data_IF_803490841429
#
_entry.id   IF_803490841429
#
_cell.length_a   1.000
_cell.length_b   1.000
_cell.length_c   1.000
_cell.angle_alpha   90.00
_cell.angle_beta   90.00
_cell.angle_gamma   90.00
#
_symmetry.space_group_name_H-M   'P 1'
#
loop_
_entity.id
_entity.type
_entity.pdbx_description
1 polymer ?
#
# COMPACT_ATOMS: atom_id res chain seq x y z
N UNK A 1 -5.64 -17.67 36.21
CA UNK A 1 -6.02 -16.64 35.48
C UNK A 1 -4.91 -16.62 35.10
N UNK A 2 -4.95 -17.23 33.80
CA UNK A 2 -3.61 -16.90 32.68
C UNK A 2 -3.72 -15.64 31.90
N UNK A 3 -2.71 -14.70 32.67
CA UNK A 3 -2.76 -13.14 32.22
C UNK A 3 -2.40 -13.48 30.24
N UNK A 4 -3.08 -13.04 29.68
CA UNK A 4 -2.71 -12.88 28.33
C UNK A 4 -1.68 -12.33 27.91
N UNK A 5 -0.66 -12.84 27.09
CA UNK A 5 0.64 -12.37 27.04
C UNK A 5 0.40 -11.72 25.92
N UNK A 6 0.45 -9.69 25.97
CA UNK A 6 0.16 -9.31 25.40
C UNK A 6 1.38 -9.21 23.65
N UNK A 7 1.26 -9.92 22.78
CA UNK A 7 1.58 -9.92 21.65
C UNK A 7 2.50 -8.35 21.17
N UNK A 8 3.70 -8.64 21.40
CA UNK A 8 4.71 -7.20 20.96
C UNK A 8 4.98 -7.27 19.88
N UNK A 9 4.71 -6.32 18.79
CA UNK A 9 5.25 -6.31 17.32
C UNK A 9 6.60 -5.28 17.05
N UNK A 10 7.15 -5.56 16.41
CA UNK A 10 8.47 -5.02 16.42
C UNK A 10 8.30 -4.24 15.03
N UNK A 11 8.39 -2.74 15.40
CA UNK A 11 8.30 -1.88 14.19
C UNK A 11 9.28 -1.15 13.70
N UNK A 12 9.68 -0.20 12.87
CA UNK A 12 10.71 -0.10 11.99
C UNK A 12 10.70 1.49 12.66
N UNK A 13 9.54 2.32 13.28
CA UNK A 13 9.68 3.48 13.97
C UNK A 13 9.44 3.35 15.18
N UNK A 14 10.08 4.38 16.09
CA UNK A 14 10.78 4.88 17.06
C UNK A 14 9.22 4.75 18.07
N UNK A 15 8.33 5.80 17.42
CA UNK A 15 7.02 5.29 18.50
C UNK A 15 5.90 6.61 17.37
N UNK A 16 4.62 6.61 17.53
CA UNK A 16 3.47 7.40 17.02
C UNK A 16 3.62 8.66 16.43
N UNK A 17 4.44 9.30 16.98
CA UNK A 17 4.78 10.97 16.72
C UNK A 17 5.96 11.09 15.21
N UNK A 18 6.53 9.99 15.21
CA UNK A 18 7.83 9.79 13.82
C UNK A 18 6.45 9.23 12.60
N UNK A 19 5.49 8.04 13.16
CA UNK A 19 4.86 7.93 12.32
C UNK A 19 4.41 8.76 11.68
N UNK A 20 3.43 9.69 12.35
CA UNK A 20 2.02 10.59 12.21
C UNK A 20 3.27 11.97 11.35
N UNK A 21 4.20 12.57 11.56
CA UNK A 21 4.98 13.33 11.17
C UNK A 21 5.34 12.88 9.06
N UNK A 22 6.23 11.30 9.59
CA UNK A 22 6.30 10.83 8.10
C UNK A 22 5.15 11.09 7.38
N UNK A 23 3.74 10.27 7.56
CA UNK A 23 3.12 10.61 7.14
C UNK A 23 2.22 12.51 6.47
N UNK A 24 2.05 12.87 7.14
CA UNK A 24 2.21 14.18 6.64
C UNK A 24 2.66 14.98 5.96
N UNK A 25 4.44 14.79 5.98
CA UNK A 25 5.54 14.75 5.14
C UNK A 25 5.15 14.16 4.04
N UNK A 26 4.66 12.66 3.80
CA UNK A 26 4.85 12.46 2.23
C UNK A 26 3.81 13.11 1.41
N UNK A 27 2.64 13.21 2.35
CA UNK A 27 1.09 14.07 2.06
C UNK A 27 0.99 15.30 1.51
N UNK A 28 2.49 15.87 2.28
CA UNK A 28 2.77 17.53 2.07
C UNK A 28 2.79 17.75 0.08
N UNK A 29 2.70 18.79 0.00
CA UNK A 29 2.86 19.61 -1.37
C UNK A 29 4.13 19.95 -1.82
N UNK A 30 5.23 20.33 -0.18
CA UNK A 30 6.27 20.74 -0.27
C UNK A 30 7.48 19.24 -1.04
N UNK A 31 7.61 19.52 -1.99
CA UNK A 31 8.68 18.50 -2.30
C UNK A 31 10.46 18.61 -1.38
N UNK A 32 10.56 19.15 -0.73
CA UNK A 32 11.72 19.09 0.74
C UNK A 32 11.31 18.45 1.61
N UNK A 33 9.89 18.82 2.22
CA UNK A 33 9.33 17.61 3.25
C UNK A 33 9.33 16.04 2.61
N UNK A 34 8.67 15.94 1.25
CA UNK A 34 8.38 14.95 0.92
C UNK A 34 9.97 14.12 0.81
N UNK A 35 11.11 14.59 0.26
CA UNK A 35 12.66 14.12 0.46
C UNK A 35 12.70 13.97 2.07
N UNK A 36 12.57 14.54 3.01
CA UNK A 36 12.76 14.35 3.98
C UNK A 36 11.91 13.02 4.70
N UNK A 37 10.84 12.62 4.53
CA UNK A 37 10.38 11.74 4.65
C UNK A 37 10.80 10.27 4.20
N UNK A 38 11.00 10.85 2.47
CA UNK A 38 11.83 9.55 1.80
C UNK A 38 12.63 9.14 2.61
N UNK A 39 13.61 10.03 2.96
CA UNK A 39 14.92 9.30 3.70
C UNK A 39 14.65 8.99 4.80
N UNK A 40 13.29 9.20 5.72
CA UNK A 40 13.15 8.34 6.97
C UNK A 40 12.70 6.92 6.81
N UNK A 41 12.39 6.85 5.56
CA UNK A 41 11.33 5.82 5.17
C UNK A 41 12.34 4.54 4.72
N UNK A 42 13.86 5.23 4.23
CA UNK A 42 14.77 4.58 3.49
C UNK A 42 15.45 3.84 5.04
N UNK A 43 15.66 4.97 5.83
CA UNK A 43 16.00 4.56 7.69
C UNK A 43 15.32 3.57 8.08
N UNK A 44 14.27 3.59 7.88
CA UNK A 44 12.91 2.32 8.48
C UNK A 44 13.32 0.93 7.31
N UNK A 45 13.40 0.88 6.44
CA UNK A 45 13.79 -0.01 5.32
C UNK A 45 15.69 -0.78 5.94
N UNK A 46 16.17 0.01 6.30
CA UNK A 46 17.74 -0.25 6.48
C UNK A 46 17.35 -0.95 8.22
N UNK A 47 16.56 -0.95 9.18
CA UNK A 47 16.14 -0.92 10.07
C UNK A 47 15.81 -2.61 9.89
N UNK A 48 14.81 -2.44 9.52
CA UNK A 48 13.24 -3.72 8.94
C UNK A 48 13.11 -4.12 8.02
N UNK A 49 14.22 -4.18 7.01
CA UNK A 49 13.79 -4.74 5.24
C UNK A 49 12.79 -5.39 5.22
N UNK A 50 12.88 -6.59 5.81
CA UNK A 50 11.90 -7.84 5.76
C UNK A 50 10.36 -7.57 5.87
N UNK A 51 10.34 -6.71 6.72
CA UNK A 51 8.92 -6.32 7.15
C UNK A 51 8.48 -5.12 7.29
N UNK A 52 8.76 -3.86 6.20
CA UNK A 52 8.03 -2.82 5.44
C UNK A 52 7.26 -2.95 5.25
N UNK A 53 5.74 -2.75 5.40
CA UNK A 53 4.19 -2.94 4.92
C UNK A 53 4.36 -2.24 3.30
N UNK A 54 4.18 -3.06 2.39
CA UNK A 54 4.20 -3.21 1.40
C UNK A 54 3.36 -1.48 1.03
N UNK A 55 2.24 -0.91 1.58
CA UNK A 55 1.84 0.40 1.38
C UNK A 55 2.44 1.14 1.61
N UNK A 56 3.68 0.82 2.64
CA UNK A 56 4.79 2.47 2.77
C UNK A 56 5.82 2.44 1.85
N UNK A 57 5.93 1.31 1.25
CA UNK A 57 7.02 1.19 0.16
C UNK A 57 6.09 1.45 -0.98
N UNK A 58 5.07 1.78 -1.62
CA UNK A 58 4.25 2.15 -2.68
C UNK A 58 4.00 3.50 -2.21
N UNK A 59 3.90 3.87 -1.23
CA UNK A 59 3.84 5.10 -1.25
C UNK A 59 4.89 5.97 -1.20
N UNK A 60 6.06 5.51 -0.61
CA UNK A 60 7.63 6.04 -1.58
C UNK A 60 7.87 6.35 -2.29
N UNK A 61 7.74 4.63 -3.32
CA UNK A 61 7.89 5.38 -4.44
C UNK A 61 7.02 6.20 -5.60
N UNK A 62 5.83 6.27 -5.36
CA UNK A 62 5.19 7.21 -5.81
C UNK A 62 5.51 8.68 -5.42
N UNK A 63 5.65 8.83 -4.08
CA UNK A 63 6.21 9.89 -3.64
C UNK A 63 7.67 10.68 -4.34
N UNK A 64 8.24 9.40 -4.21
CA UNK A 64 9.82 9.64 -5.22
C UNK A 64 9.65 10.12 -6.81
N UNK A 65 8.64 9.21 -7.48
CA UNK A 65 8.13 10.23 -8.40
C UNK A 65 7.61 11.79 -8.90
N UNK A 66 6.62 11.97 -7.68
CA UNK A 66 6.16 13.10 -7.51
C UNK A 66 7.12 14.51 -7.23
N UNK A 67 8.10 13.85 -6.70
CA UNK A 67 9.85 14.87 -5.91
C UNK A 67 10.22 15.36 -7.59
N UNK A 68 10.86 13.93 -8.06
CA UNK A 68 11.57 14.27 -9.33
C UNK A 68 11.05 14.87 -10.82
N UNK A 69 9.67 14.73 -10.45
CA UNK A 69 8.53 15.31 -11.59
C UNK A 69 8.66 16.96 -11.39
N UNK A 70 8.28 17.44 -9.87
CA UNK A 70 8.16 18.39 -9.35
C UNK A 70 9.61 19.07 -9.80
N UNK A 71 10.47 18.49 -9.25
CA UNK A 71 12.09 19.08 -9.38
C UNK A 71 12.85 19.36 -10.72
N UNK A 72 12.23 18.76 -11.94
CA UNK A 72 12.51 18.78 -13.33
C UNK A 72 13.56 18.51 -13.49
N UNK A 73 14.16 17.28 -12.57
CA UNK A 73 15.48 16.32 -12.96
C UNK A 73 15.65 15.59 -14.12
N UNK A 74 14.24 14.80 -14.78
CA UNK A 74 14.31 14.06 -15.42
C UNK A 74 13.26 14.59 -16.11
N UNK A 75 13.75 14.18 -17.62
CA UNK A 75 12.64 14.35 -18.99
C UNK A 75 11.33 13.65 -19.16
N UNK A 76 10.38 13.90 -19.69
CA UNK A 76 8.75 13.29 -19.75
C UNK A 76 9.40 11.80 -20.03
N UNK A 77 9.49 11.26 -21.25
CA UNK A 77 9.98 9.76 -21.08
C UNK A 77 10.76 9.05 -20.46
N UNK A 78 11.34 9.81 -19.37
CA UNK A 78 11.92 8.66 -18.23
C UNK A 78 11.23 8.83 -17.20
N UNK A 79 10.09 10.05 -16.84
CA UNK A 79 9.53 10.71 -15.85
C UNK A 79 8.54 9.54 -16.24
N UNK A 80 7.61 9.25 -17.30
CA UNK A 80 6.42 7.71 -17.72
C UNK A 80 6.89 6.59 -17.43
N UNK A 81 8.43 5.95 -17.78
CA UNK A 81 8.89 4.93 -17.16
C UNK A 81 8.56 5.08 -15.18
N UNK A 82 9.57 5.66 -14.60
CA UNK A 82 9.39 5.92 -13.17
C UNK A 82 7.80 5.68 -12.49
N UNK A 83 7.35 6.55 -13.13
CA UNK A 83 5.60 6.61 -12.88
C UNK A 83 5.32 4.77 -13.11
N UNK A 84 5.25 3.98 -14.07
CA UNK A 84 5.25 2.98 -14.58
C UNK A 84 5.77 1.95 -13.38
N UNK A 85 6.82 1.82 -13.43
CA UNK A 85 7.60 0.75 -12.67
C UNK A 85 6.85 1.01 -11.18
N UNK A 86 6.62 2.54 -10.36
CA UNK A 86 5.76 2.96 -9.53
C UNK A 86 4.18 2.12 -9.45
N UNK A 87 3.46 2.09 -10.33
CA UNK A 87 2.59 1.94 -10.52
C UNK A 87 1.99 0.51 -10.96
N UNK A 88 3.02 0.02 -11.35
CA UNK A 88 3.22 -1.55 -11.75
C UNK A 88 3.03 -2.05 -10.24
N UNK A 89 4.19 -2.09 -9.95
CA UNK A 89 4.85 -2.43 -8.36
C UNK A 89 3.22 -2.62 -7.51
N UNK A 90 2.95 -1.47 -7.24
CA UNK A 90 1.56 -1.33 -6.51
C UNK A 90 0.72 -2.00 -6.99
N UNK A 91 0.19 -2.05 -8.33
CA UNK A 91 -0.95 -3.18 -8.73
C UNK A 91 -0.34 -4.42 -8.58
N UNK A 92 0.74 -4.67 -8.84
CA UNK A 92 1.12 -6.40 -8.65
C UNK A 92 1.22 -6.60 -7.21
N UNK A 93 1.83 -5.97 -6.51
CA UNK A 93 1.89 -6.06 -4.94
C UNK A 93 0.40 -6.65 -3.99
N UNK A 94 -0.39 -5.26 -4.87
CA UNK A 94 -1.78 -5.42 -4.09
C UNK A 94 -2.50 -6.26 -4.25
N UNK A 95 -2.67 -7.13 -5.48
CA UNK A 95 -3.26 -8.03 -5.93
C UNK A 95 -2.80 -9.40 -5.47
N UNK A 96 -1.28 -9.52 -5.51
CA UNK A 96 -0.81 -10.59 -5.42
C UNK A 96 -1.56 -10.73 -3.85
N UNK A 97 -1.57 -9.77 -3.17
CA UNK A 97 -2.58 -10.01 -1.48
C UNK A 97 -3.44 -10.59 -1.54
N UNK A 98 -4.19 -10.16 -2.69
CA UNK A 98 -6.00 -10.84 -2.61
C UNK A 98 -5.80 -11.99 -3.33
N UNK A 99 -4.92 -12.92 -4.04
CA UNK A 99 -5.12 -14.00 -4.31
C UNK A 99 -5.47 -14.91 -3.40
N UNK A 100 -6.09 -15.86 -3.66
CA UNK A 100 -6.61 -17.52 -2.68
C UNK A 100 -5.92 -18.38 -3.87
N UNK A 101 -6.28 -19.42 -2.91
CA UNK A 101 -5.94 -20.85 -3.84
C UNK A 101 -5.66 -21.14 -4.97
N UNK A 102 -7.00 -20.14 -5.50
CA UNK A 102 -7.43 -20.03 -6.98
C UNK A 102 -7.43 -18.83 -7.75
N UNK A 103 -6.53 -18.78 -8.93
CA UNK A 103 -5.94 -17.62 -9.80
C UNK A 103 -7.17 -16.85 -10.18
N UNK A 104 -7.23 -15.61 -9.57
CA UNK A 104 -8.76 -14.62 -10.03
C UNK A 104 -7.48 -13.19 -11.04
N UNK A 105 -8.79 -13.02 -11.77
CA UNK A 105 -8.27 -11.71 -12.98
C UNK A 105 -8.19 -10.26 -11.85
N UNK A 106 -6.65 -10.02 -12.49
CA UNK A 106 -6.47 -8.45 -11.52
C UNK A 106 -7.71 -7.34 -11.56
N UNK A 107 -8.52 -7.24 -12.52
CA UNK A 107 -9.55 -6.48 -12.55
C UNK A 107 -10.54 -6.64 -11.37
N UNK A 108 -10.99 -8.01 -10.99
CA UNK A 108 -11.36 -8.33 -9.94
C UNK A 108 -11.41 -8.25 -8.94
N UNK A 109 -9.96 -8.70 -8.56
CA UNK A 109 -9.48 -8.11 -7.58
C UNK A 109 -9.31 -6.17 -7.15
N UNK A 110 -9.01 -5.81 -7.36
CA UNK A 110 -8.73 -4.51 -7.86
C UNK A 110 -10.62 -3.64 -7.45
N UNK A 111 -11.62 -4.49 -8.10
CA UNK A 111 -12.46 -3.72 -8.06
C UNK A 111 -13.21 -4.15 -6.68
N UNK A 112 -12.93 -5.45 -5.71
CA UNK A 112 -13.18 -5.43 -4.55
C UNK A 112 -12.30 -4.52 -3.06
N UNK A 113 -11.19 -4.08 -3.65
CA UNK A 113 -10.54 -2.93 -3.35
C UNK A 113 -11.01 -1.54 -3.37
N UNK A 114 -11.64 -1.33 -4.26
CA UNK A 114 -12.58 0.34 -5.09
C UNK A 114 -11.19 0.82 -5.21
N UNK A 115 -10.40 -0.01 -6.04
CA UNK A 115 -9.25 0.80 -6.72
C UNK A 115 -9.77 0.84 -8.33
N UNK A 116 -9.91 2.21 -9.14
CA UNK A 116 -10.67 2.35 -10.37
C UNK A 116 -9.87 2.01 -11.56
N UNK A 117 -10.87 0.62 -11.80
CA UNK A 117 -10.19 -0.10 -13.22
C UNK A 117 -9.56 0.31 -14.16
N UNK A 118 -9.34 1.46 -14.68
CA UNK A 118 -8.34 2.27 -15.36
C UNK A 118 -6.66 2.10 -14.79
N UNK A 119 -6.74 2.40 -13.49
CA UNK A 119 -5.35 2.24 -12.68
C UNK A 119 -4.80 1.02 -12.91
N UNK A 120 -5.64 -0.11 -12.87
CA UNK A 120 -4.97 -1.59 -13.05
C UNK A 120 -5.02 -1.58 -14.48
N UNK A 121 -5.62 -0.90 -15.68
CA UNK A 121 -5.52 -0.51 -17.05
C UNK A 121 -4.14 -0.32 -17.53
N UNK A 122 -3.60 0.96 -16.56
CA UNK A 122 -2.67 1.34 -16.61
C UNK A 122 -1.80 0.42 -16.66
N UNK A 123 -1.42 -0.79 -15.27
CA UNK A 123 -0.22 -1.68 -15.52
C UNK A 123 -0.93 -2.48 -16.39
N UNK A 124 -1.43 -2.49 -17.01
CA UNK A 124 -1.34 -3.38 -18.40
C UNK A 124 -0.72 -2.57 -19.98
N UNK A 125 -1.30 -1.47 -20.01
CA UNK A 125 -0.76 -0.51 -20.79
C UNK A 125 0.61 -0.59 -21.11
N UNK A 126 2.04 -0.51 -19.15
CA UNK A 126 2.81 -0.75 -19.67
C UNK A 126 3.79 -1.82 -19.52
N UNK A 127 2.92 -2.82 -19.78
CA UNK A 127 3.79 -3.96 -20.04
C UNK A 127 3.09 -5.23 -21.11
N UNK A 128 2.29 -4.73 -21.79
CA UNK A 128 1.77 -5.59 -23.15
C UNK A 128 1.11 -4.28 -24.01
N UNK A 129 1.53 -3.06 -23.76
CA UNK A 129 0.59 -2.08 -24.83
C UNK A 129 1.23 -0.80 -25.13
N UNK A 130 1.29 0.43 -25.46
CA UNK A 130 1.51 1.58 -25.74
C UNK A 130 2.11 2.20 -24.35
N UNK A 131 3.12 2.66 -24.11
CA UNK A 131 3.07 3.87 -22.36
C UNK A 131 1.94 4.59 -22.79
N UNK A 132 1.48 4.84 -21.68
CA UNK A 132 0.58 6.00 -21.60
C UNK A 132 1.28 7.33 -21.08
N UNK A 133 0.38 8.26 -21.90
CA UNK A 133 1.15 9.98 -21.68
C UNK A 133 1.28 10.04 -20.14
N UNK A 134 2.61 11.04 -19.98
CA UNK A 134 2.88 11.17 -18.47
C UNK A 134 1.45 11.89 -17.59
N UNK A 135 0.53 12.55 -18.14
CA UNK A 135 -0.84 12.97 -17.96
C UNK A 135 -1.33 11.94 -17.02
N UNK A 136 -1.51 10.62 -17.77
CA UNK A 136 -2.18 9.56 -17.17
C UNK A 136 -1.32 9.08 -16.20
N UNK A 137 -0.11 8.93 -16.09
CA UNK A 137 0.94 8.70 -15.46
C UNK A 137 0.64 9.45 -14.19
N UNK A 138 1.15 10.84 -14.28
CA UNK A 138 0.67 11.93 -12.97
C UNK A 138 -0.90 11.55 -12.15
N UNK A 139 -2.00 11.58 -13.36
CA UNK A 139 -3.44 10.82 -12.39
C UNK A 139 -3.30 10.06 -11.86
N UNK A 140 -2.83 8.71 -12.60
CA UNK A 140 -2.63 7.28 -11.40
C UNK A 140 -2.03 7.71 -10.56
N UNK A 141 -0.86 8.26 -10.40
CA UNK A 141 0.12 8.27 -9.08
C UNK A 141 -0.85 8.94 -7.80
N UNK A 142 -2.18 10.03 -7.94
CA UNK A 142 -2.51 10.75 -7.10
C UNK A 142 -3.48 10.01 -6.85
N UNK A 143 -3.91 8.98 -7.74
CA UNK A 143 -5.66 8.41 -6.95
C UNK A 143 -4.85 7.31 -6.24
N UNK A 144 -3.87 6.52 -6.89
CA UNK A 144 -3.16 5.69 -5.65
C UNK A 144 -2.67 6.19 -4.27
N UNK A 145 -2.12 7.09 -4.74
CA UNK A 145 -1.76 7.77 -2.92
C UNK A 145 -2.57 8.15 -2.70
N UNK A 146 -4.11 8.83 -2.74
CA UNK A 146 -5.52 8.75 -2.07
C UNK A 146 -6.19 7.93 -1.65
N UNK A 147 -6.04 6.65 -2.26
CA UNK A 147 -6.18 5.72 -2.22
C UNK A 147 -5.67 4.83 -0.82
N UNK A 148 -4.10 4.91 -1.12
CA UNK A 148 -3.40 4.36 0.14
C UNK A 148 -3.54 5.61 1.42
N UNK A 149 -3.73 6.58 1.09
CA UNK A 149 -3.97 6.96 2.61
C UNK A 149 -5.14 7.25 3.28
N UNK A 150 -6.47 6.90 2.42
CA UNK A 150 -7.49 5.85 3.12
C UNK A 150 -7.82 4.81 3.82
N UNK A 151 -7.09 3.91 2.88
CA UNK A 151 -7.14 2.41 3.16
C UNK A 151 -6.06 2.22 3.73
N UNK A 152 -5.04 2.44 4.01
CA UNK A 152 -4.00 2.40 4.44
C UNK A 152 -3.58 3.25 6.24
N UNK A 153 -2.68 4.46 5.74
CA UNK A 153 -2.07 5.02 7.09
C UNK A 153 -3.19 5.66 7.69
N UNK A 154 -4.57 6.12 7.10
CA UNK A 154 -5.66 6.41 8.19
C UNK A 154 -6.23 5.77 9.25
N UNK A 155 -6.44 4.43 9.00
CA UNK A 155 -6.54 3.14 9.69
C UNK A 155 -5.77 3.01 10.74
N UNK A 156 -4.88 3.17 10.24
CA UNK A 156 -3.40 2.97 11.80
C UNK A 156 -3.80 3.47 12.83
N UNK A 157 -4.40 4.98 12.33
CA UNK A 157 -4.70 6.08 13.35
C UNK A 157 -6.31 5.28 14.36
N UNK A 158 -6.83 4.07 14.15
CA UNK A 158 -8.32 4.06 14.89
C UNK A 158 -8.35 2.63 16.07
N UNK A 159 -6.80 2.43 16.20
CA UNK A 159 -6.90 1.57 17.42
C UNK A 159 -7.66 1.49 19.19
N UNK A 160 -8.79 1.58 18.35
CA UNK A 160 -10.33 1.27 19.52
C UNK A 160 -11.24 0.16 19.09
N UNK A 161 -10.71 -0.61 19.86
CA UNK A 161 -11.77 -1.99 19.99
C UNK A 161 -12.10 -2.74 19.06
N UNK A 162 -11.30 -3.61 18.62
CA UNK A 162 -12.11 -4.99 17.76
C UNK A 162 -11.15 -6.44 17.86
N UNK A 163 -11.02 -6.74 19.33
CA UNK A 163 -10.50 -7.92 19.46
C UNK A 163 -11.44 -9.15 18.65
N UNK A 164 -11.05 -9.69 17.93
CA UNK A 164 -10.96 -11.60 17.40
C UNK A 164 -10.81 -11.57 16.01
N UNK A 165 -9.53 -12.20 15.77
CA UNK A 165 -8.90 -12.73 14.68
C UNK A 165 -8.05 -13.91 14.79
N UNK A 166 -8.72 -15.07 15.40
CA UNK A 166 -8.21 -16.25 15.73
C UNK A 166 -7.37 -16.23 14.52
N UNK A 167 -5.69 -16.98 14.79
CA UNK A 167 -5.02 -17.94 13.85
C UNK A 167 -5.26 -19.04 13.34
N UNK A 168 -6.45 -19.43 11.94
CA UNK A 168 -6.43 -20.55 11.74
C UNK A 168 -4.86 -20.99 11.27
N UNK A 169 -4.13 -21.75 12.13
CA UNK A 169 -3.01 -22.53 11.92
C UNK A 169 -3.94 -23.73 11.33
N UNK A 170 -2.93 -24.23 10.08
CA UNK A 170 -3.26 -25.23 8.84
C UNK A 170 -3.59 -26.58 9.76
N UNK A 171 -5.05 -26.33 9.21
CA UNK A 171 -5.57 -28.05 9.33
C UNK A 171 -6.27 -28.46 8.42
N UNK A 172 -6.68 -29.29 7.87
CA UNK A 172 -6.78 -29.91 6.60
C UNK A 172 -8.66 -30.41 6.84
N UNK A 173 -9.48 -30.03 5.89
CA UNK A 173 -10.73 -30.46 5.70
C UNK A 173 -11.93 -30.47 6.69
N UNK A 174 -12.81 -29.41 5.22
CA UNK A 174 -14.72 -29.48 5.54
C UNK A 174 -15.19 -28.48 4.78
N UNK A 175 -16.33 -28.80 4.59
CA UNK A 175 -16.70 -28.42 3.46
C UNK A 175 -18.26 -27.63 3.99
N UNK A 176 -18.91 -26.02 3.38
CA UNK A 176 -19.96 -26.28 3.02
C UNK A 176 -20.93 -24.91 4.02
N UNK A 177 -21.35 -23.65 3.11
CA UNK A 177 -22.46 -22.89 3.20
C UNK A 177 -22.29 -21.79 4.24
N UNK A 178 -22.22 -20.52 3.50
CA UNK A 178 -22.70 -19.52 4.04
C UNK A 178 -22.52 -18.02 2.74
N UNK A 179 -23.94 -18.28 2.38
CA UNK A 179 -24.56 -16.88 1.83
C UNK A 179 -25.07 -16.29 2.41
N UNK A 180 -24.66 -15.11 2.85
CA UNK A 180 -25.58 -14.02 2.82
C UNK A 180 -24.92 -13.14 4.46
N UNK A 181 -23.85 -12.38 4.22
CA UNK A 181 -24.05 -10.95 4.37
C UNK A 181 -22.87 -10.44 3.96
N UNK A 182 -22.73 -9.11 3.57
CA UNK A 182 -21.62 -8.00 3.14
C UNK A 182 -21.25 -7.73 4.24
N UNK A 183 -19.35 -8.11 4.49
CA UNK A 183 -18.86 -7.33 4.86
C UNK A 183 -17.25 -8.15 4.71
N UNK A 184 -16.87 -7.75 3.92
CA UNK A 184 -15.44 -7.82 3.35
C UNK A 184 -14.46 -7.94 4.32
N UNK A 185 -13.73 -8.83 4.93
CA UNK A 185 -12.71 -8.82 5.77
C UNK A 185 -11.80 -7.98 5.48
N UNK A 186 -11.58 -6.72 6.27
CA UNK A 186 -10.66 -5.65 6.24
C UNK A 186 -9.08 -5.59 6.41
N UNK A 187 -9.14 -7.60 6.87
CA UNK A 187 -7.43 -7.92 7.37
C UNK A 187 -6.43 -8.17 6.46
N UNK A 188 -6.95 -7.67 5.01
CA UNK A 188 -5.57 -8.42 3.99
C UNK A 188 -4.47 -7.17 3.77
N UNK A 189 -5.31 -6.25 4.52
CA UNK A 189 -3.79 -4.77 4.53
C UNK A 189 -3.04 -4.63 5.94
N UNK A 190 -3.61 -5.45 6.81
CA UNK A 190 -2.83 -4.72 8.04
C UNK A 190 -2.21 -5.88 8.92
N UNK A 191 -0.75 -5.94 8.45
CA UNK A 191 0.44 -6.05 9.55
C UNK A 191 1.21 -4.70 9.73
N UNK A 192 1.09 -4.35 10.50
CA UNK A 192 0.90 -4.22 11.95
C UNK A 192 0.16 -3.37 12.27
N UNK A 193 -0.95 -3.23 13.44
CA UNK A 193 -1.01 -2.50 14.27
C UNK A 193 -0.35 -1.45 15.64
N UNK A 194 -0.46 -0.70 15.76
CA UNK A 194 0.55 0.15 17.37
C UNK A 194 -0.89 -0.49 18.56
N UNK A 195 0.38 -1.02 19.41
CA UNK A 195 -0.24 -1.22 20.95
C UNK A 195 0.04 -0.19 21.53
#
# INVERSE_FOLDING_TARGET
KKSSEKKRHVVAWINKAEWDQVMDQLYSKDPSLQRFALNRISAWKARYASSTPVAVDCTADLVRCQVLDRVGQLDADDLVLLYGAALVRFVNLITERQQGKIARPLRRLAGNLNIPEWVVNLRHDFTHRRLPTLKWCRKGCKVVLEWLQQEYWSRQLGGGTNDNWDLHEDDEDEEEMRVRNGKLNSDTFCLLPFK
#
